data_IF_750577112574
#
_entry.id   IF_750577112574
#
_cell.length_a   1.000
_cell.length_b   1.000
_cell.length_c   1.000
_cell.angle_alpha   90.00
_cell.angle_beta   90.00
_cell.angle_gamma   90.00
#
_symmetry.space_group_name_H-M   'P 1'
#
loop_
_entity.id
_entity.type
_entity.pdbx_description
1 polymer ?
#
# COMPACT_ATOMS: atom_id res chain seq x y z
N UNK A 1 15.74 -31.65 32.59
CA UNK A 1 14.85 -30.03 31.93
C UNK A 1 13.55 -29.78 32.74
N UNK A 2 13.62 -28.80 33.19
CA UNK A 2 12.13 -28.11 33.57
C UNK A 2 11.05 -28.14 32.67
N UNK A 3 10.08 -28.20 32.84
CA UNK A 3 8.86 -28.10 32.25
C UNK A 3 8.87 -26.42 31.36
N UNK A 4 9.82 -25.66 31.66
CA UNK A 4 9.55 -24.39 31.09
C UNK A 4 10.91 -24.44 29.88
N UNK A 5 11.77 -25.20 30.35
CA UNK A 5 13.25 -25.55 28.80
C UNK A 5 12.16 -26.58 27.85
N UNK A 6 11.81 -27.19 27.88
CA UNK A 6 11.08 -28.05 27.28
C UNK A 6 9.89 -26.93 26.31
N UNK A 7 9.08 -26.51 26.96
CA UNK A 7 8.18 -25.04 26.30
C UNK A 7 8.94 -24.32 25.51
N UNK A 8 10.29 -23.64 26.25
CA UNK A 8 10.49 -22.86 25.62
C UNK A 8 11.30 -23.10 24.28
N UNK A 9 11.71 -24.86 24.02
CA UNK A 9 12.54 -25.54 23.61
C UNK A 9 11.81 -25.48 22.33
N UNK A 10 10.48 -26.14 22.36
CA UNK A 10 9.16 -26.29 21.40
C UNK A 10 8.86 -24.77 21.11
N UNK A 11 8.67 -23.83 21.48
CA UNK A 11 8.80 -22.49 21.32
C UNK A 11 9.88 -22.10 19.91
N UNK A 12 10.93 -22.28 20.36
CA UNK A 12 12.30 -22.45 19.61
C UNK A 12 12.22 -23.09 18.02
N UNK A 13 11.98 -24.28 18.23
CA UNK A 13 11.48 -25.00 17.17
C UNK A 13 10.59 -24.55 16.02
N UNK A 14 9.32 -24.21 16.65
CA UNK A 14 8.44 -23.57 15.80
C UNK A 14 9.20 -22.37 14.90
N UNK A 15 9.58 -21.57 15.78
CA UNK A 15 10.35 -20.62 15.10
C UNK A 15 11.38 -20.82 14.20
N UNK A 16 11.99 -21.57 14.17
CA UNK A 16 13.51 -21.99 13.39
C UNK A 16 12.75 -22.72 12.27
N UNK A 17 11.24 -23.60 11.97
CA UNK A 17 10.97 -24.33 11.26
C UNK A 17 9.88 -23.11 10.47
N UNK A 18 9.47 -22.10 10.95
CA UNK A 18 8.82 -20.77 10.24
C UNK A 18 9.75 -20.17 9.33
N UNK A 19 11.03 -19.77 10.50
CA UNK A 19 12.65 -19.24 8.96
C UNK A 19 12.93 -20.06 8.35
N UNK A 20 12.62 -21.39 8.46
CA UNK A 20 13.36 -22.30 7.23
C UNK A 20 12.09 -22.34 6.23
N UNK A 21 11.30 -22.31 6.35
CA UNK A 21 9.60 -22.25 6.12
C UNK A 21 10.01 -21.09 4.97
N UNK A 22 9.92 -20.05 5.01
CA UNK A 22 10.04 -18.84 4.62
C UNK A 22 11.32 -18.46 4.20
N UNK A 23 12.61 -19.16 3.89
CA UNK A 23 13.96 -18.91 3.92
C UNK A 23 14.00 -18.16 2.80
N UNK A 24 13.06 -18.22 1.44
CA UNK A 24 12.80 -17.60 -0.05
C UNK A 24 12.66 -16.56 0.19
N UNK A 25 11.46 -15.78 1.03
CA UNK A 25 10.80 -14.62 1.18
C UNK A 25 11.70 -13.54 1.78
N UNK A 26 12.69 -14.92 3.15
CA UNK A 26 13.81 -13.80 3.87
C UNK A 26 14.90 -13.44 3.40
N UNK A 27 15.21 -14.48 1.95
CA UNK A 27 16.41 -14.13 1.28
C UNK A 27 16.22 -13.15 0.13
N UNK A 28 15.15 -12.87 -0.56
CA UNK A 28 14.54 -12.04 -1.08
C UNK A 28 14.42 -10.48 -0.21
N UNK A 29 13.75 -10.55 0.65
CA UNK A 29 13.82 -9.10 1.48
C UNK A 29 15.21 -9.09 2.16
N UNK A 30 16.10 -9.84 2.57
CA UNK A 30 17.39 -9.65 2.86
C UNK A 30 18.64 -9.07 1.85
N UNK A 31 18.19 -9.57 0.46
CA UNK A 31 18.99 -8.95 -0.47
C UNK A 31 18.64 -7.64 -1.21
N UNK A 32 17.63 -6.94 -0.69
CA UNK A 32 17.23 -5.36 -1.25
C UNK A 32 17.81 -4.60 0.00
N UNK A 33 19.29 -4.69 0.09
CA UNK A 33 19.74 -3.25 0.81
C UNK A 33 19.39 -2.09 0.11
N UNK A 34 18.58 -1.39 0.21
CA UNK A 34 17.87 -0.29 0.28
C UNK A 34 15.99 0.20 0.15
N UNK A 35 15.63 -0.47 0.42
CA UNK A 35 13.73 -0.68 0.73
C UNK A 35 13.96 -0.74 1.96
N UNK A 36 12.52 -0.51 2.40
CA UNK A 36 11.86 -0.61 3.26
C UNK A 36 10.55 -0.49 3.56
N UNK A 37 9.73 -1.39 4.24
CA UNK A 37 8.47 -2.01 4.53
C UNK A 37 7.65 -1.06 5.43
N UNK A 38 6.40 -0.96 4.61
CA UNK A 38 5.12 -0.12 5.32
C UNK A 38 3.96 -0.99 6.00
N UNK A 39 3.73 -1.34 6.54
CA UNK A 39 2.54 -1.79 7.15
C UNK A 39 1.36 -1.00 6.94
N UNK A 40 0.39 -1.58 6.28
CA UNK A 40 -1.27 -0.80 6.65
C UNK A 40 -2.22 -2.04 6.39
N UNK A 41 -3.11 -1.75 7.66
CA UNK A 41 -4.29 -2.90 7.72
C UNK A 41 -3.55 -4.19 8.30
N UNK A 42 -3.90 -5.26 7.32
CA UNK A 42 -3.32 -6.56 7.65
C UNK A 42 -2.20 -6.93 6.20
N UNK A 43 -1.74 -5.93 5.43
CA UNK A 43 -1.07 -6.04 4.37
C UNK A 43 0.37 -5.02 4.82
N UNK A 44 1.40 -5.37 3.95
CA UNK A 44 2.77 -4.75 3.55
C UNK A 44 3.22 -3.99 2.66
N UNK A 45 3.95 -3.00 2.04
CA UNK A 45 4.24 -2.55 0.89
C UNK A 45 5.93 -2.48 0.99
N UNK A 46 6.29 -2.92 -0.01
CA UNK A 46 7.93 -2.34 0.33
C UNK A 46 8.29 -1.42 -0.66
N UNK A 47 8.64 -0.20 -0.22
CA UNK A 47 9.33 0.79 -1.01
C UNK A 47 10.43 1.03 -0.91
N UNK A 48 11.57 2.43 -1.72
CA UNK A 48 12.37 2.60 -1.49
C UNK A 48 12.64 3.26 -0.27
N UNK A 49 13.46 3.34 0.24
CA UNK A 49 14.48 3.98 1.45
C UNK A 49 14.05 5.45 1.92
N UNK A 50 14.01 6.02 0.78
CA UNK A 50 14.37 7.09 0.43
C UNK A 50 12.53 8.10 0.53
N UNK A 51 11.79 7.04 0.11
CA UNK A 51 10.19 7.34 0.42
C UNK A 51 9.79 7.38 2.21
N UNK A 52 8.86 8.07 2.57
CA UNK A 52 8.94 8.38 3.86
C UNK A 52 7.23 7.70 4.09
N UNK A 53 6.72 7.73 5.27
CA UNK A 53 5.24 7.18 5.38
C UNK A 53 4.75 9.12 5.59
N UNK A 54 3.60 9.79 5.52
CA UNK A 54 3.26 11.24 5.60
C UNK A 54 3.73 12.06 7.56
N UNK A 55 3.23 10.65 7.66
CA UNK A 55 3.76 10.85 9.43
C UNK A 55 5.19 10.80 9.68
N UNK A 56 5.64 10.38 9.32
CA UNK A 56 7.70 10.80 9.22
C UNK A 56 7.89 12.20 8.86
N UNK A 57 6.79 12.73 7.43
CA UNK A 57 7.37 14.29 7.34
C UNK A 57 6.29 14.93 7.63
N UNK A 58 5.20 14.98 8.34
CA UNK A 58 5.05 15.71 8.89
C UNK A 58 3.44 16.49 7.83
N UNK A 59 3.50 15.42 7.27
CA UNK A 59 2.26 15.62 6.10
C UNK A 59 0.74 14.77 6.41
N UNK A 60 0.97 14.61 7.66
CA UNK A 60 -0.47 13.38 7.98
C UNK A 60 -1.62 13.95 7.20
N UNK A 61 -1.80 15.46 7.54
CA UNK A 61 -3.37 16.29 6.83
C UNK A 61 -3.30 16.40 5.95
N UNK A 62 -2.66 16.04 4.80
CA UNK A 62 -2.58 15.98 3.40
C UNK A 62 -2.42 14.37 2.75
N UNK A 63 -2.38 13.46 3.86
CA UNK A 63 -2.98 11.50 2.96
C UNK A 63 -4.45 11.79 3.49
N UNK A 64 -5.27 10.69 2.90
CA UNK A 64 -6.59 9.89 3.86
C UNK A 64 -6.46 9.18 4.25
N UNK A 65 -5.05 8.54 4.49
CA UNK A 65 -4.94 7.58 5.47
C UNK A 65 -3.64 7.87 6.72
N UNK A 66 -3.79 6.84 7.74
CA UNK A 66 -2.77 7.46 9.08
C UNK A 66 -1.44 7.08 8.10
N UNK A 67 -1.23 6.39 7.24
CA UNK A 67 -0.08 5.87 6.68
C UNK A 67 0.35 5.96 5.49
N UNK A 68 -0.16 7.24 4.71
CA UNK A 68 0.21 7.90 3.52
C UNK A 68 1.62 7.55 2.90
N UNK A 69 2.11 6.81 1.72
CA UNK A 69 3.49 6.88 1.81
C UNK A 69 3.86 7.98 0.44
N UNK A 70 5.17 8.67 0.43
CA UNK A 70 5.21 9.79 0.18
C UNK A 70 6.93 10.00 -0.10
N UNK A 71 7.24 10.60 -1.31
CA UNK A 71 8.19 11.27 -1.70
C UNK A 71 8.60 12.86 -1.31
N UNK A 72 7.74 12.88 -0.69
CA UNK A 72 7.17 14.62 -0.73
C UNK A 72 6.79 15.54 -1.67
N UNK A 73 6.95 14.97 -2.70
CA UNK A 73 5.81 15.53 -4.28
C UNK A 73 4.75 14.75 -4.22
N UNK A 74 4.84 13.45 -4.45
CA UNK A 74 3.48 12.49 -4.22
C UNK A 74 3.28 12.02 -3.00
N UNK A 75 1.61 11.47 -2.68
CA UNK A 75 1.23 11.08 -1.68
C UNK A 75 0.61 9.74 -1.95
N UNK A 76 0.62 8.90 -1.63
CA UNK A 76 -0.06 6.77 -1.87
C UNK A 76 -0.58 6.64 -0.77
N UNK A 77 -2.12 6.90 -0.68
CA UNK A 77 -3.15 6.41 0.23
C UNK A 77 -3.63 4.99 -0.46
N UNK A 78 -3.69 3.99 0.67
CA UNK A 78 -3.74 2.50 0.55
C UNK A 78 -4.96 2.26 1.40
N UNK A 79 -6.13 1.62 0.72
CA UNK A 79 -6.97 1.20 2.16
C UNK A 79 -7.09 -0.72 1.36
N UNK A 80 -7.27 -1.54 2.40
CA UNK A 80 -7.50 -3.17 2.61
C UNK A 80 -9.45 -3.45 3.00
N UNK A 81 -9.95 -2.17 2.71
CA UNK A 81 -11.39 -2.43 3.08
C UNK A 81 -12.09 -1.49 1.96
N UNK A 82 -11.91 -1.46 0.22
CA UNK A 82 -12.19 -1.06 -0.28
C UNK A 82 -14.03 -1.79 -0.78
N UNK A 83 -14.98 -0.97 -0.89
CA UNK A 83 -16.40 -1.85 -1.00
C UNK A 83 -16.71 -2.56 -2.07
N UNK A 84 -15.64 -2.81 -3.28
CA UNK A 84 -15.84 -3.26 -4.60
C UNK A 84 -14.34 -3.96 -5.33
N UNK A 85 -14.54 -4.71 -6.25
CA UNK A 85 -13.49 -5.47 -6.61
C UNK A 85 -13.21 -4.12 -7.55
N UNK A 86 -13.60 -3.07 -8.49
CA UNK A 86 -13.38 -2.32 -9.67
C UNK A 86 -14.41 -1.18 -9.43
N UNK A 87 -13.64 0.00 -10.09
CA UNK A 87 -14.23 0.93 -10.37
C UNK A 87 -15.84 1.30 -10.69
N UNK A 88 -16.97 1.32 -9.83
CA UNK A 88 -17.79 1.38 -9.73
C UNK A 88 -18.96 2.96 -9.38
N UNK A 89 -20.01 3.05 -9.86
CA UNK A 89 -20.68 4.29 -8.99
C UNK A 89 -20.33 4.68 -7.28
N UNK A 90 -20.52 3.43 -6.96
CA UNK A 90 -20.03 3.43 -5.45
C UNK A 90 -18.50 3.61 -5.13
N UNK A 91 -17.57 3.01 -5.51
CA UNK A 91 -16.30 3.70 -5.75
C UNK A 91 -15.97 5.01 -5.83
N UNK A 92 -16.65 5.58 -7.35
CA UNK A 92 -16.75 6.92 -7.74
C UNK A 92 -17.34 7.52 -6.30
N UNK A 93 -18.47 7.71 -5.45
CA UNK A 93 -18.59 8.34 -4.90
C UNK A 93 -18.29 8.09 -3.98
N UNK A 94 -17.53 7.38 -2.93
CA UNK A 94 -16.43 7.16 -2.44
C UNK A 94 -15.04 7.90 -2.12
N UNK A 95 -14.91 7.97 -3.24
CA UNK A 95 -13.62 8.80 -4.01
C UNK A 95 -14.03 10.51 -3.70
N UNK A 96 -14.96 10.38 -4.78
CA UNK A 96 -15.74 12.48 -4.59
C UNK A 96 -15.99 12.72 -3.48
N UNK A 97 -16.33 11.82 -2.48
CA UNK A 97 -16.59 12.16 -1.08
C UNK A 97 -15.23 12.46 0.25
N UNK A 98 -14.08 12.12 -0.41
CA UNK A 98 -13.07 12.37 0.29
C UNK A 98 -12.18 13.60 -0.53
N UNK A 99 -12.89 13.90 -1.71
CA UNK A 99 -12.24 15.48 -2.71
C UNK A 99 -12.83 16.68 -2.46
N UNK A 100 -12.13 17.49 -1.76
CA UNK A 100 -12.79 18.60 -1.53
C UNK A 100 -12.78 19.72 -2.51
N UNK A 101 -12.02 19.43 -3.88
CA UNK A 101 -11.95 20.47 -4.89
C UNK A 101 -12.89 20.18 -5.49
N UNK A 102 -13.88 19.34 -5.49
CA UNK A 102 -14.61 19.01 -6.93
C UNK A 102 -14.14 18.18 -8.13
N UNK A 103 -13.52 17.04 -7.59
CA UNK A 103 -13.37 16.00 -8.09
C UNK A 103 -14.31 15.66 -9.64
N UNK A 104 -13.41 15.35 -10.77
CA UNK A 104 -14.12 15.24 -11.97
C UNK A 104 -12.70 13.96 -12.58
N UNK A 105 -13.69 13.17 -12.96
CA UNK A 105 -13.04 12.30 -13.84
C UNK A 105 -12.68 12.51 -14.81
N UNK A 106 -11.02 12.15 -15.11
CA UNK A 106 -10.45 12.64 -16.42
C UNK A 106 -11.06 10.84 -17.54
N UNK A 107 -10.40 9.81 -16.91
CA UNK A 107 -10.17 8.74 -17.68
C UNK A 107 -10.54 7.25 -17.21
N UNK A 108 -11.16 6.26 -17.25
CA UNK A 108 -11.15 5.55 -16.69
C UNK A 108 -10.64 4.33 -17.68
N UNK A 109 -10.30 3.13 -16.73
CA UNK A 109 -9.76 2.02 -18.06
C UNK A 109 -9.43 0.76 -16.99
N UNK A 110 -9.55 -0.53 -17.87
CA UNK A 110 -9.03 -1.77 -17.13
C UNK A 110 -7.68 -2.26 -17.38
N UNK A 111 -6.53 -2.51 -16.78
CA UNK A 111 -5.72 -2.86 -16.77
C UNK A 111 -5.34 -4.03 -16.64
N UNK A 112 -4.15 -4.95 -16.89
CA UNK A 112 -3.34 -5.88 -16.00
C UNK A 112 -2.00 -4.95 -15.39
N UNK A 113 -2.14 -5.42 -13.97
CA UNK A 113 -0.99 -5.31 -13.48
C UNK A 113 -0.21 -6.53 -12.90
N UNK A 114 0.99 -7.31 -13.34
CA UNK A 114 1.50 -8.08 -13.16
C UNK A 114 0.34 -9.56 -12.76
N UNK A 115 -0.33 -9.83 -14.00
CA UNK A 115 -1.79 -10.77 -13.82
C UNK A 115 -2.99 -10.38 -12.57
N UNK A 116 -3.19 -9.09 -12.74
CA UNK A 116 -4.03 -8.75 -11.83
C UNK A 116 -5.19 -7.88 -12.78
N UNK A 117 -6.40 -8.12 -12.80
CA UNK A 117 -7.45 -7.17 -12.99
C UNK A 117 -7.60 -5.90 -12.17
N UNK A 118 -7.00 -4.82 -12.35
CA UNK A 118 -7.23 -3.66 -12.30
C UNK A 118 -7.91 -2.56 -12.59
N UNK A 119 -8.74 -1.79 -11.98
CA UNK A 119 -9.22 -0.80 -12.55
C UNK A 119 -8.91 0.65 -12.35
N UNK A 120 -8.90 1.19 -13.31
CA UNK A 120 -7.81 2.47 -12.78
C UNK A 120 -8.54 3.94 -13.60
N UNK A 121 -8.32 4.82 -12.64
CA UNK A 121 -9.30 6.17 -13.01
C UNK A 121 -8.64 7.18 -12.43
N UNK A 122 -8.08 7.77 -13.55
CA UNK A 122 -7.53 9.71 -13.42
C UNK A 122 -8.73 10.44 -13.33
N UNK A 123 -8.13 11.25 -12.09
CA UNK A 123 -9.35 12.34 -12.06
C UNK A 123 -8.42 14.04 -11.70
N UNK A 124 -9.06 14.91 -11.75
CA UNK A 124 -8.44 16.12 -11.71
C UNK A 124 -9.37 16.67 -10.34
N UNK A 125 -8.76 17.61 -9.39
CA UNK A 125 -9.12 18.34 -8.26
C UNK A 125 -8.76 19.55 -7.94
N UNK A 126 -9.60 20.73 -8.85
CA UNK A 126 -9.14 21.41 -8.20
C UNK A 126 -9.03 22.35 -6.98
N UNK A 127 -8.36 22.69 -6.59
CA UNK A 127 -8.39 23.22 -5.35
C UNK A 127 -9.83 24.17 -5.05
N UNK A 128 -10.73 24.28 -4.32
CA UNK A 128 -11.63 25.27 -3.73
C UNK A 128 -10.82 26.06 -2.46
N UNK A 129 -10.23 26.66 -2.81
CA UNK A 129 -9.37 27.73 -1.87
C UNK A 129 -9.18 27.11 -0.38
N UNK A 130 -9.02 26.26 -0.66
CA UNK A 130 -8.40 25.29 1.09
C UNK A 130 -6.99 25.79 1.22
N UNK A 131 -5.97 25.85 2.52
CA UNK A 131 -5.10 26.36 3.12
C UNK A 131 -3.81 24.76 2.33
N UNK A 132 -4.40 23.62 2.42
CA UNK A 132 -4.00 22.54 2.39
C UNK A 132 -3.98 20.94 0.97
N UNK A 133 -5.11 21.57 0.33
CA UNK A 133 -5.11 20.88 -1.47
C UNK A 133 -5.09 21.80 -1.96
N UNK A 134 -3.77 21.29 -2.83
CA UNK A 134 -3.45 21.85 -4.08
C UNK A 134 -4.51 21.27 -5.78
N UNK A 135 -4.62 21.99 -6.81
CA UNK A 135 -5.35 21.34 -8.00
C UNK A 135 -3.55 20.73 -8.16
N UNK A 136 -4.33 19.33 -8.59
CA UNK A 136 -4.32 18.42 -8.74
C UNK A 136 -4.83 17.00 -9.83
N UNK A 137 -3.93 16.29 -10.29
CA UNK A 137 -4.59 15.08 -10.74
C UNK A 137 -4.40 14.08 -9.99
N UNK A 138 -5.18 12.91 -9.63
CA UNK A 138 -4.49 12.03 -9.18
C UNK A 138 -5.10 10.66 -9.88
N UNK A 139 -5.10 9.19 -9.44
CA UNK A 139 -5.27 8.54 -10.27
C UNK A 139 -5.68 7.69 -8.85
N UNK A 140 -6.43 6.34 -9.05
CA UNK A 140 -7.07 5.73 -8.30
C UNK A 140 -6.92 4.00 -8.99
N UNK A 141 -6.43 2.80 -8.52
CA UNK A 141 -6.43 1.78 -8.34
C UNK A 141 -7.63 1.01 -7.75
N UNK A 142 -8.27 0.16 -8.45
CA UNK A 142 -8.90 -1.10 -7.19
C UNK A 142 -8.94 -1.87 -8.16
N UNK A 143 -8.50 -3.37 -7.30
CA UNK A 143 -8.32 -4.41 -7.70
C UNK A 143 -8.72 -5.61 -6.12
N UNK A 144 -8.90 -6.50 -6.92
CA UNK A 144 -9.39 -7.64 -5.37
C UNK A 144 -8.03 -7.85 -5.05
N UNK A 145 -8.15 -8.78 -3.47
CA UNK A 145 -7.50 -9.84 -3.21
C UNK A 145 -8.16 -10.63 -2.73
N UNK A 146 -8.15 -12.01 -2.92
CA UNK A 146 -9.00 -13.13 -1.96
C UNK A 146 -10.44 -12.47 -1.88
N UNK A 147 -10.93 -12.38 -0.52
CA UNK A 147 -12.11 -12.26 -0.13
C UNK A 147 -12.22 -10.84 0.44
N UNK A 148 -11.22 -9.76 0.21
CA UNK A 148 -10.82 -8.11 0.77
C UNK A 148 -10.18 -7.61 -0.95
N UNK A 149 -11.62 -6.44 -0.81
CA UNK A 149 -10.53 -5.60 -2.21
C UNK A 149 -9.69 -4.08 -1.34
N UNK A 150 -8.91 -3.77 -2.21
CA UNK A 150 -8.40 -2.85 -2.13
C UNK A 150 -8.43 -1.55 -2.81
N UNK A 151 -7.85 -0.49 -2.67
CA UNK A 151 -7.36 0.60 -3.56
C UNK A 151 -6.05 1.40 -3.26
N UNK A 152 -5.53 1.75 -4.09
CA UNK A 152 -4.28 3.02 -4.18
C UNK A 152 -4.44 3.60 -4.68
N UNK A 153 -4.38 4.72 -4.21
CA UNK A 153 -5.00 5.96 -4.75
C UNK A 153 -3.36 6.74 -4.87
N UNK A 154 -2.79 7.46 -5.98
CA UNK A 154 -2.02 8.59 -5.95
C UNK A 154 -2.39 9.80 -6.20
N UNK A 155 -1.70 10.48 -5.50
CA UNK A 155 -2.42 12.22 -5.63
C UNK A 155 -1.49 12.95 -5.54
N UNK A 156 -1.42 14.48 -5.86
CA UNK A 156 -0.73 15.98 -6.15
C UNK A 156 -0.05 15.06 -7.52
N UNK A 157 -0.18 15.00 -8.44
CA UNK A 157 0.49 14.93 -10.03
C UNK A 157 -0.29 16.53 -10.73
N UNK A 158 1.20 16.96 -11.11
CA UNK A 158 0.77 18.41 -12.39
C UNK A 158 -0.05 17.46 -13.39
N UNK A 159 -0.38 18.42 -14.34
CA UNK A 159 -1.24 18.06 -15.75
C UNK A 159 0.18 17.46 -16.94
N UNK A 160 1.17 17.91 -16.54
CA UNK A 160 2.48 17.78 -17.32
C UNK A 160 2.75 16.26 -16.98
N UNK A 161 2.45 15.75 -15.58
CA UNK A 161 3.17 14.12 -15.47
C UNK A 161 1.69 13.41 -16.19
N UNK A 162 0.72 13.57 -15.77
CA UNK A 162 -0.52 13.38 -16.48
C UNK A 162 -0.28 12.91 -18.05
N UNK A 163 0.15 14.13 -18.76
CA UNK A 163 0.20 13.70 -20.27
C UNK A 163 1.79 13.07 -20.60
N UNK A 164 2.68 12.79 -19.57
CA UNK A 164 3.93 11.91 -19.77
C UNK A 164 3.51 10.47 -19.55
N UNK A 165 3.73 9.90 -20.92
CA UNK A 165 3.47 8.45 -21.23
C UNK A 165 4.52 7.78 -20.13
N UNK A 166 6.06 8.29 -20.09
CA UNK A 166 6.92 7.16 -19.10
C UNK A 166 6.70 7.68 -18.04
N UNK A 167 6.26 8.64 -17.19
CA UNK A 167 5.72 8.93 -16.11
C UNK A 167 4.53 8.17 -15.42
N UNK A 168 3.56 8.08 -16.21
CA UNK A 168 2.12 7.23 -16.24
C UNK A 168 2.72 5.97 -15.95
N UNK A 169 3.40 5.28 -16.81
CA UNK A 169 4.11 3.88 -17.12
C UNK A 169 4.87 3.81 -15.77
N UNK A 170 5.64 4.62 -15.35
CA UNK A 170 6.66 4.02 -14.20
C UNK A 170 5.82 3.95 -12.80
N UNK A 171 4.64 4.64 -13.15
CA UNK A 171 3.89 5.03 -11.99
C UNK A 171 3.17 3.43 -12.06
N UNK A 172 2.60 3.03 -13.17
CA UNK A 172 1.70 1.59 -13.30
C UNK A 172 2.71 0.44 -12.74
N UNK A 173 4.11 0.56 -13.28
CA UNK A 173 5.30 -0.43 -12.49
C UNK A 173 5.58 -0.27 -11.40
N UNK A 174 5.45 0.59 -10.73
CA UNK A 174 5.80 0.98 -9.07
C UNK A 174 4.08 0.16 -8.43
N UNK A 175 3.13 0.54 -9.16
CA UNK A 175 1.62 -0.14 -8.22
C UNK A 175 1.72 -1.42 -8.79
N UNK A 176 2.21 -1.70 -9.50
CA UNK A 176 2.18 -3.49 -10.10
C UNK A 176 2.93 -4.11 -8.86
N UNK A 177 4.06 -3.18 -8.25
CA UNK A 177 5.09 -3.77 -7.50
C UNK A 177 4.36 -3.63 -6.21
N UNK A 178 3.49 -2.76 -5.87
CA UNK A 178 2.89 -2.61 -4.76
C UNK A 178 1.75 -3.68 -4.53
N UNK A 179 0.99 -4.01 -5.45
CA UNK A 179 -0.18 -4.95 -5.64
C UNK A 179 0.52 -6.47 -5.63
N UNK A 180 2.02 -6.41 -5.93
CA UNK A 180 2.56 -7.68 -5.97
C UNK A 180 2.72 -7.97 -4.28
N UNK A 181 3.32 -7.19 -3.76
CA UNK A 181 3.29 -7.35 -2.42
C UNK A 181 2.31 -7.74 -1.26
N UNK A 182 1.38 -6.54 -1.88
CA UNK A 182 -0.17 -6.95 -1.38
C UNK A 182 -0.53 -9.08 -1.49
N UNK A 183 -0.38 -9.03 -2.67
CA UNK A 183 -1.02 -10.47 -2.94
C UNK A 183 0.26 -11.81 -2.08
N UNK A 184 1.12 -11.09 -2.08
CA UNK A 184 2.35 -12.09 -1.47
C UNK A 184 2.13 -12.58 -0.21
N UNK A 185 1.50 -13.59 -0.22
CA UNK A 185 0.94 -15.05 0.82
C UNK A 185 2.02 -15.04 1.94
N UNK A 186 3.18 -15.14 1.57
CA UNK A 186 4.54 -15.47 2.16
C UNK A 186 5.11 -14.39 3.36
N UNK A 187 5.29 -13.05 2.56
CA UNK A 187 5.47 -12.21 3.05
C UNK A 187 4.37 -11.77 4.06
N UNK A 188 3.27 -11.38 3.62
CA UNK A 188 2.07 -11.20 5.18
C UNK A 188 1.98 -12.26 5.92
N UNK A 189 1.70 -13.53 5.86
CA UNK A 189 2.50 -14.37 6.35
C UNK A 189 3.60 -14.51 7.64
N UNK A 190 4.53 -13.73 6.94
CA UNK A 190 5.88 -13.81 7.53
C UNK A 190 5.28 -12.22 9.02
N UNK A 191 5.29 -11.10 8.19
CA UNK A 191 5.16 -10.38 9.26
C UNK A 191 4.30 -10.64 10.16
N UNK A 192 2.72 -10.91 10.00
CA UNK A 192 2.10 -11.20 10.60
C UNK A 192 2.31 -12.27 11.83
N UNK A 193 2.98 -13.17 11.68
CA UNK A 193 3.67 -14.33 12.63
C UNK A 193 4.89 -13.83 13.16
N UNK A 194 5.56 -12.98 12.77
CA UNK A 194 6.31 -11.98 13.46
C UNK A 194 5.89 -11.39 15.16
N UNK A 195 4.42 -10.47 14.47
CA UNK A 195 4.20 -9.37 15.42
C UNK A 195 2.71 -10.16 15.93
N UNK A 196 2.50 -11.49 15.99
CA UNK A 196 1.78 -12.22 16.86
C UNK A 196 2.84 -12.79 18.12
N UNK A 197 4.00 -13.22 17.45
CA UNK A 197 4.97 -13.57 18.75
C UNK A 197 5.71 -12.59 19.41
N UNK A 198 6.09 -11.20 18.92
CA UNK A 198 6.00 -10.08 19.67
C UNK A 198 5.02 -9.91 20.76
N UNK A 199 4.14 -9.42 20.31
CA UNK A 199 2.78 -9.30 21.36
C UNK A 199 2.80 -10.22 22.11
N UNK A 200 3.20 -11.71 22.19
CA UNK A 200 2.63 -12.78 22.79
C UNK A 200 4.58 -12.71 23.65
N UNK A 201 4.94 -12.12 23.62
CA UNK A 201 6.60 -12.32 24.48
C UNK A 201 6.80 -11.02 25.33
N UNK A 202 5.80 -10.09 24.43
CA UNK A 202 5.85 -8.36 24.62
C UNK A 202 4.62 -7.77 25.17
N UNK A 203 3.86 -8.40 25.82
CA UNK A 203 2.05 -7.96 25.83
C UNK A 203 2.84 -6.49 26.95
N UNK A 204 2.05 -5.60 26.04
CA UNK A 204 1.48 -4.18 27.03
C UNK A 204 0.69 -4.20 28.47
#
# INVERSE_FOLDING_TARGET
>A
MQKRDIFMSIVIAIIIIFFVANMGAINNFLSVHTDKTIEFGHSNIVVPEAWNTTDEVNLSSQAKTDNGITNNYTIIDVWDDWPESSITDISNAKFASMESGGFKVLKKENIDLGGINVSKQYYSNPSRDNDYQWDHVGVNYVFPKEDTNYSIEVHYFTTYDYNNKTYTKELDDRIEDMIGNIHNKEYNGFFSGINKIYNYLFPN
#
